data_IF_856064151323
#
_entry.id   IF_856064151323
#
_cell.length_a   1.000
_cell.length_b   1.000
_cell.length_c   1.000
_cell.angle_alpha   90.00
_cell.angle_beta   90.00
_cell.angle_gamma   90.00
#
_symmetry.space_group_name_H-M   'P 1'
#
loop_
_entity.id
_entity.type
_entity.pdbx_description
1 polymer ?
#
# COMPACT_ATOMS: atom_id res chain seq x y z
N UNK A 1 7.58 12.80 -22.47
CA UNK A 1 5.89 12.59 -21.86
C UNK A 1 5.82 13.02 -20.47
N UNK A 2 4.60 13.49 -20.02
CA UNK A 2 4.44 13.79 -19.02
C UNK A 2 4.18 12.78 -18.12
N UNK A 3 4.56 12.09 -16.86
CA UNK A 3 4.41 11.13 -16.29
C UNK A 3 3.33 11.09 -15.36
N UNK A 4 2.43 10.23 -15.46
CA UNK A 4 0.79 10.38 -15.09
C UNK A 4 0.95 9.26 -13.50
N UNK A 5 0.65 9.97 -12.05
CA UNK A 5 0.37 9.35 -11.11
C UNK A 5 -0.88 9.01 -10.80
N UNK A 6 -1.05 7.87 -10.21
CA UNK A 6 -2.81 7.47 -9.36
C UNK A 6 -1.97 7.72 -7.40
N UNK A 7 -2.69 8.86 -7.06
CA UNK A 7 -2.38 9.31 -6.23
C UNK A 7 -3.81 8.93 -4.97
N UNK A 8 -2.94 7.80 -3.61
CA UNK A 8 -4.31 7.51 -2.81
C UNK A 8 -3.82 8.50 -1.27
N UNK A 9 -4.41 8.18 -0.77
CA UNK A 9 -4.68 8.54 1.12
C UNK A 9 -5.48 8.39 1.81
N UNK A 10 -5.15 8.06 3.03
CA UNK A 10 -6.40 7.52 3.68
C UNK A 10 -7.23 6.44 3.59
N UNK A 11 -6.79 5.71 2.98
CA UNK A 11 -7.36 4.13 2.18
C UNK A 11 -8.22 3.38 3.80
N UNK A 12 -7.26 3.37 4.37
CA UNK A 12 -7.98 2.39 5.41
C UNK A 12 -8.68 1.30 5.22
N UNK A 13 -7.93 0.46 4.62
CA UNK A 13 -8.33 -0.91 4.40
C UNK A 13 -8.34 -2.05 4.78
N UNK A 14 -8.62 -1.85 6.11
CA UNK A 14 -9.03 -2.63 7.52
C UNK A 14 -10.26 -2.54 7.78
N UNK A 15 -11.09 -1.71 7.50
CA UNK A 15 -12.36 -1.36 7.17
C UNK A 15 -13.39 -1.92 5.73
N UNK A 16 -12.31 -2.59 4.98
CA UNK A 16 -13.19 -3.16 3.85
C UNK A 16 -13.11 -4.76 4.17
N UNK A 17 -14.23 -5.48 4.08
CA UNK A 17 -13.95 -7.44 3.89
C UNK A 17 -12.45 -7.48 2.88
N UNK A 18 -12.05 -8.93 2.87
CA UNK A 18 -11.36 -9.00 2.00
C UNK A 18 -11.60 -8.79 0.39
N UNK A 19 -12.30 -9.54 0.49
CA UNK A 19 -13.72 -9.18 -1.71
C UNK A 19 -13.84 -8.03 -2.11
N UNK A 20 -13.83 -7.08 -1.23
CA UNK A 20 -14.41 -5.77 -1.64
C UNK A 20 -12.92 -4.82 -1.51
N UNK A 21 -11.68 -5.29 -1.06
CA UNK A 21 -10.29 -4.78 -1.14
C UNK A 21 -10.21 -5.48 -2.49
N UNK A 22 -10.46 -6.71 -2.86
CA UNK A 22 -9.58 -7.11 -4.09
C UNK A 22 -10.27 -6.03 -5.40
N UNK A 23 -11.46 -6.38 -4.96
CA UNK A 23 -12.58 -5.52 -6.01
C UNK A 23 -11.93 -4.03 -6.25
N UNK A 24 -11.26 -3.38 -5.36
CA UNK A 24 -11.19 -1.40 -4.69
C UNK A 24 -9.88 -1.96 -5.95
N UNK A 25 -8.52 -2.57 -5.60
CA UNK A 25 -7.11 -2.54 -5.99
C UNK A 25 -7.44 -3.24 -7.31
N UNK A 26 -8.29 -4.21 -7.94
CA UNK A 26 -8.96 -4.44 -9.68
C UNK A 26 -9.47 -2.82 -10.15
N UNK A 27 -10.04 -1.87 -9.90
CA UNK A 27 -10.52 -0.58 -10.08
C UNK A 27 -9.35 -0.23 -10.53
N UNK A 28 -8.83 0.11 -9.60
CA UNK A 28 -7.17 0.53 -9.37
C UNK A 28 -6.40 0.75 -10.51
N UNK A 29 -6.17 -0.84 -11.64
CA UNK A 29 -5.52 -1.76 -12.26
C UNK A 29 -5.89 -1.00 -13.37
N UNK A 30 -7.00 -0.16 -13.19
CA UNK A 30 -7.93 -0.40 -14.86
C UNK A 30 -7.09 1.10 -15.41
N UNK A 31 -6.45 1.61 -14.31
CA UNK A 31 -6.20 3.41 -14.68
C UNK A 31 -4.65 3.26 -15.25
N UNK A 32 -4.56 4.03 -16.66
CA UNK A 32 -3.03 3.72 -16.88
C UNK A 32 -2.55 5.55 -15.97
N UNK A 33 -1.57 4.95 -15.33
CA UNK A 33 -0.30 5.81 -14.45
C UNK A 33 0.89 4.90 -14.68
N UNK A 34 2.13 5.37 -14.14
CA UNK A 34 3.40 5.21 -14.37
C UNK A 34 3.64 5.12 -12.93
N UNK A 35 3.15 5.44 -11.92
CA UNK A 35 3.33 4.93 -10.56
C UNK A 35 2.24 5.19 -9.88
N UNK A 36 1.92 4.47 -8.51
CA UNK A 36 1.13 4.59 -6.98
C UNK A 36 1.76 5.80 -6.62
N UNK A 37 1.41 6.67 -5.47
CA UNK A 37 1.82 7.66 -4.48
C UNK A 37 0.79 6.91 -3.32
N UNK A 38 0.87 6.42 -2.02
CA UNK A 38 -0.04 6.47 -0.84
C UNK A 38 0.75 7.30 -0.12
N UNK A 39 -0.11 8.30 0.64
CA UNK A 39 0.23 9.05 1.45
C UNK A 39 -0.54 8.99 3.45
N UNK A 40 -0.09 7.71 3.08
CA UNK A 40 -0.28 6.95 4.61
C UNK A 40 -1.50 6.69 5.19
N UNK A 41 -2.11 6.01 6.32
CA UNK A 41 -3.11 5.46 6.68
C UNK A 41 -4.14 4.48 5.56
N UNK A 42 -3.11 3.47 5.54
CA UNK A 42 -3.43 2.34 4.60
C UNK A 42 -4.29 1.58 5.56
N UNK A 43 -3.84 1.27 6.41
CA UNK A 43 -4.75 0.34 7.22
C UNK A 43 -4.25 -0.14 8.67
N UNK A 44 -4.12 -1.15 9.81
CA UNK A 44 -3.76 -0.84 10.86
C UNK A 44 -2.69 -1.67 10.66
N UNK A 45 -1.54 -1.97 11.77
CA UNK A 45 -0.07 -2.69 11.71
C UNK A 45 -0.45 -4.58 11.67
N UNK A 46 -1.16 -4.75 11.74
CA UNK A 46 -1.76 -6.38 12.04
C UNK A 46 -2.14 -6.69 10.58
N UNK A 47 -2.51 -5.64 9.58
CA UNK A 47 -3.16 -6.25 8.62
C UNK A 47 -1.74 -5.44 7.31
N UNK A 48 -1.34 -4.41 7.35
CA UNK A 48 -0.89 -3.79 6.30
C UNK A 48 0.48 -4.19 5.72
N UNK A 49 1.00 -5.18 5.82
CA UNK A 49 1.40 -6.05 4.98
C UNK A 49 1.13 -6.98 3.94
N UNK A 50 -0.43 -7.50 4.76
CA UNK A 50 -1.13 -8.59 3.80
C UNK A 50 -1.41 -7.27 2.77
N UNK A 51 -2.41 -6.11 2.83
CA UNK A 51 -2.63 -5.45 1.75
C UNK A 51 -1.99 -4.83 1.14
N UNK A 52 -0.46 -4.42 1.39
CA UNK A 52 0.39 -3.90 0.23
C UNK A 52 0.89 -5.39 -0.29
N UNK A 53 0.68 -6.19 -0.10
CA UNK A 53 1.21 -7.42 -1.01
C UNK A 53 -0.56 -8.08 -2.17
N UNK A 54 -1.20 -7.66 -1.73
CA UNK A 54 -2.58 -7.46 -2.11
C UNK A 54 -2.50 -6.51 -3.47
N UNK A 55 -2.05 -5.04 -3.07
CA UNK A 55 -2.34 -3.83 -3.81
C UNK A 55 -0.83 -4.53 -4.91
N UNK A 56 0.41 -4.82 -4.05
CA UNK A 56 1.27 -4.75 -4.96
C UNK A 56 1.21 -6.09 -5.88
N UNK A 57 0.73 -7.57 -5.88
CA UNK A 57 -0.10 -9.00 -6.69
C UNK A 57 -0.62 -8.10 -8.05
N UNK A 58 -1.48 -7.32 -7.36
CA UNK A 58 -2.65 -6.66 -8.61
C UNK A 58 -2.09 -4.96 -9.36
N UNK A 59 -2.08 -4.49 -8.88
CA UNK A 59 -1.04 -3.37 -9.53
C UNK A 59 0.45 -3.55 -10.53
N UNK A 60 1.06 -3.46 -11.25
CA UNK A 60 1.95 -3.52 -12.28
C UNK A 60 3.08 -2.72 -12.24
N UNK A 61 2.17 -1.28 -11.75
CA UNK A 61 3.24 0.20 -11.55
C UNK A 61 3.85 0.13 -10.26
N UNK A 62 4.98 0.33 -10.14
CA UNK A 62 5.52 0.55 -8.42
C UNK A 62 4.84 1.55 -8.04
N UNK A 63 4.49 0.97 -6.91
CA UNK A 63 4.03 1.87 -5.19
C UNK A 63 5.18 2.20 -4.31
N UNK A 64 4.95 3.88 -4.32
CA UNK A 64 5.46 4.44 -3.73
C UNK A 64 4.41 4.86 -2.17
N UNK A 65 4.99 4.62 -1.26
CA UNK A 65 4.13 5.11 0.08
C UNK A 65 5.00 5.94 1.26
N UNK A 66 4.42 6.18 2.41
CA UNK A 66 4.33 6.57 3.47
C UNK A 66 3.79 5.82 4.33
N UNK A 67 4.13 5.67 6.14
CA UNK A 67 3.24 5.06 7.10
C UNK A 67 2.33 6.25 7.46
N UNK A 68 1.67 6.32 7.31
CA UNK A 68 0.52 7.06 8.30
C UNK A 68 0.26 6.82 9.61
N UNK A 69 0.07 7.60 10.86
CA UNK A 69 -0.40 7.12 12.28
C UNK A 69 -0.94 5.71 12.28
N UNK A 70 -2.25 5.60 11.41
CA UNK A 70 -3.24 4.44 11.33
C UNK A 70 -1.99 3.09 11.58
N UNK A 71 -1.28 2.94 10.61
CA UNK A 71 -0.47 2.34 10.02
C UNK A 71 0.39 1.22 11.18
N UNK A 72 0.70 1.56 12.19
CA UNK A 72 1.36 1.52 13.63
C UNK A 72 0.47 1.44 14.44
N UNK A 73 -1.21 1.65 14.44
CA UNK A 73 -1.67 0.73 15.36
C UNK A 73 -1.62 -0.33 16.03
N UNK A 74 -2.05 -0.24 16.86
CA UNK A 74 -1.92 -2.21 17.63
C UNK A 74 -0.27 -2.53 17.35
N UNK A 75 0.81 -2.26 16.93
CA UNK A 75 1.91 -2.10 16.65
C UNK A 75 3.05 -1.28 17.17
N UNK A 76 4.44 -1.63 17.26
CA UNK A 76 5.53 -0.55 17.64
C UNK A 76 6.28 -0.16 16.48
N UNK A 77 6.37 1.12 16.50
CA UNK A 77 6.76 1.90 15.13
C UNK A 77 7.93 1.35 14.61
N UNK A 78 9.20 0.69 15.73
CA UNK A 78 10.24 -0.24 15.19
C UNK A 78 10.08 -1.37 14.58
N UNK A 79 8.79 -2.07 14.85
CA UNK A 79 8.53 -3.11 14.62
C UNK A 79 8.12 -3.62 12.91
N UNK A 80 7.57 -2.07 12.90
CA UNK A 80 6.09 -1.99 12.01
C UNK A 80 7.33 -1.37 11.05
N UNK A 81 7.88 -0.62 11.06
CA UNK A 81 9.02 -0.23 9.82
C UNK A 81 10.13 -1.23 9.36
N UNK A 82 10.17 -1.67 10.65
CA UNK A 82 11.40 -3.59 10.18
C UNK A 82 10.56 -4.40 8.99
N UNK A 83 9.41 -4.64 9.62
CA UNK A 83 8.24 -5.48 8.80
C UNK A 83 8.32 -5.05 7.53
N UNK A 84 8.23 -3.86 6.91
CA UNK A 84 7.87 -2.92 6.29
C UNK A 84 8.97 -2.93 5.09
N UNK A 85 10.35 -2.84 5.99
CA UNK A 85 11.27 -2.83 5.20
C UNK A 85 11.70 -4.11 4.66
N UNK A 86 11.59 -5.49 5.40
CA UNK A 86 11.79 -6.41 4.51
C UNK A 86 10.74 -7.15 3.83
N UNK A 87 9.74 -6.46 3.80
CA UNK A 87 8.56 -6.56 2.90
C UNK A 87 9.01 -5.63 1.67
N UNK A 88 9.35 -4.46 1.47
CA UNK A 88 9.83 -4.24 0.18
C UNK A 88 11.31 -4.35 -0.46
N UNK A 89 12.31 -5.09 0.41
CA UNK A 89 13.43 -6.37 0.10
C UNK A 89 12.60 -7.39 -0.47
N UNK A 90 11.93 -7.71 -0.29
CA UNK A 90 11.32 -8.42 -0.91
C UNK A 90 10.30 -8.80 -1.92
N UNK A 91 9.70 -7.75 -2.54
CA UNK A 91 8.65 -7.03 -3.28
C UNK A 91 9.33 -6.32 -4.37
N UNK A 92 10.18 -5.76 -5.32
CA UNK A 92 10.39 -4.55 -6.17
C UNK A 92 9.87 -3.75 -6.44
N UNK A 93 8.43 -3.69 -6.49
CA UNK A 93 7.48 -2.74 -6.95
C UNK A 93 6.91 -2.29 -5.67
N UNK A 94 7.04 -2.35 -4.43
CA UNK A 94 6.78 -1.52 -3.09
C UNK A 94 7.77 -0.86 -2.47
N UNK A 95 7.94 0.70 -2.44
CA UNK A 95 9.03 1.56 -2.19
C UNK A 95 8.54 2.42 -1.14
N UNK A 96 8.68 1.90 0.37
CA UNK A 96 8.74 2.63 1.72
C UNK A 96 9.25 3.54 1.34
N UNK A 97 9.15 4.83 1.24
CA UNK A 97 9.81 6.30 1.49
C UNK A 97 10.16 6.72 2.70
#
# INVERSE_FOLDING_TARGET
MMGRVGWLTDIHLNFLPLPLVNEFVEKLSRHKVDAWLISGDISESDNLAIYLKIMAAKLPQPIYFVLGNHDFYRGSIYGVRNEIKDLCRQNPKLHYL
#
